data_IF_438800120104
#
_entry.id   IF_438800120104
#
_cell.length_a   1.000
_cell.length_b   1.000
_cell.length_c   1.000
_cell.angle_alpha   90.00
_cell.angle_beta   90.00
_cell.angle_gamma   90.00
#
_symmetry.space_group_name_H-M   'P 1'
#
loop_
_entity.id
_entity.type
_entity.pdbx_description
1 polymer ?
#
# COMPACT_ATOMS: atom_id res chain seq x y z
N UNK A 1 12.30 9.94 20.05
CA UNK A 1 11.07 9.90 19.30
C UNK A 1 10.50 8.72 20.40
N UNK A 2 9.46 8.87 21.42
CA UNK A 2 8.51 8.05 22.11
C UNK A 2 7.66 6.93 21.89
N UNK A 3 7.94 6.87 20.67
CA UNK A 3 7.14 5.39 19.71
C UNK A 3 7.73 4.15 20.32
N UNK A 4 7.36 3.39 21.23
CA UNK A 4 8.24 1.72 21.12
C UNK A 4 7.62 1.09 19.70
N UNK A 5 6.31 1.12 20.28
CA UNK A 5 6.02 -0.03 18.92
C UNK A 5 5.51 0.64 17.43
N UNK A 6 5.43 0.07 16.49
CA UNK A 6 4.65 0.41 15.47
C UNK A 6 3.19 0.03 15.76
N UNK A 7 2.29 1.02 14.92
CA UNK A 7 0.98 0.56 14.55
C UNK A 7 0.39 -0.07 13.32
N UNK A 8 0.18 -1.57 13.52
CA UNK A 8 -0.13 -1.93 12.43
C UNK A 8 -1.84 -2.07 12.05
N UNK A 9 -3.08 -1.22 12.59
CA UNK A 9 -3.93 -1.50 12.03
C UNK A 9 -4.47 -1.15 10.45
N UNK A 10 -5.70 -1.21 9.92
CA UNK A 10 -5.87 -0.92 8.95
C UNK A 10 -6.61 0.44 8.84
N UNK A 11 -6.30 1.36 9.59
CA UNK A 11 -7.32 2.43 9.78
C UNK A 11 -6.00 3.25 10.23
N UNK A 12 -6.43 4.82 10.69
CA UNK A 12 -6.18 6.11 10.62
C UNK A 12 -4.52 6.38 10.92
N UNK A 13 -4.57 5.43 12.55
CA UNK A 13 -3.24 5.92 12.97
C UNK A 13 -1.75 4.94 12.53
N UNK A 14 -2.32 4.44 11.78
CA UNK A 14 -1.29 3.08 10.62
C UNK A 14 0.16 3.75 10.45
N UNK A 15 1.04 3.20 11.37
CA UNK A 15 2.75 4.11 11.38
C UNK A 15 2.99 4.30 10.15
N UNK A 16 3.35 3.08 9.09
CA UNK A 16 3.83 3.22 8.39
C UNK A 16 3.26 3.91 6.96
N UNK A 17 2.03 3.95 6.80
CA UNK A 17 1.63 5.05 6.06
C UNK A 17 1.54 6.42 5.93
N UNK A 18 1.75 6.71 7.34
CA UNK A 18 1.74 8.22 7.60
C UNK A 18 3.50 8.46 7.61
N UNK A 19 4.09 7.73 8.30
CA UNK A 19 5.83 8.17 7.56
C UNK A 19 6.38 7.69 5.99
N UNK A 20 5.50 6.74 5.45
CA UNK A 20 5.66 7.24 3.55
C UNK A 20 5.37 8.63 3.19
N UNK A 21 3.90 9.28 4.16
CA UNK A 21 3.62 10.81 3.50
C UNK A 21 4.63 11.26 4.17
N UNK A 22 5.10 11.19 5.54
CA UNK A 22 6.72 12.47 6.24
C UNK A 22 7.45 12.09 5.47
N UNK A 23 7.90 10.93 4.91
CA UNK A 23 9.27 10.95 3.87
C UNK A 23 9.14 11.50 2.55
N UNK A 24 7.80 11.49 2.07
CA UNK A 24 7.60 12.26 0.51
C UNK A 24 8.32 13.52 0.83
N UNK A 25 6.93 14.16 1.93
CA UNK A 25 6.80 15.37 2.46
C UNK A 25 8.40 16.09 2.84
N UNK A 26 9.25 15.17 3.46
CA UNK A 26 10.67 15.59 4.32
C UNK A 26 11.48 15.88 2.92
N UNK A 27 11.60 15.37 1.59
CA UNK A 27 12.14 14.80 1.07
C UNK A 27 12.15 16.29 -0.09
N UNK A 28 10.99 16.81 -0.39
CA UNK A 28 10.80 17.87 -1.06
C UNK A 28 10.85 19.00 -0.08
N UNK A 29 10.41 18.89 1.16
CA UNK A 29 10.92 20.04 1.81
C UNK A 29 12.21 20.25 2.47
N UNK A 30 13.13 19.27 1.95
CA UNK A 30 14.69 19.30 1.89
C UNK A 30 14.78 19.06 4.12
N UNK A 31 13.92 18.27 4.62
CA UNK A 31 14.20 18.26 5.65
C UNK A 31 14.88 16.91 6.24
N UNK A 32 16.12 16.52 6.46
CA UNK A 32 16.91 15.69 6.31
C UNK A 32 17.14 15.51 7.68
N UNK A 33 16.98 16.21 8.71
CA UNK A 33 16.74 15.45 10.47
C UNK A 33 15.33 14.45 10.49
N UNK A 34 14.23 14.60 9.42
CA UNK A 34 13.12 13.94 9.41
C UNK A 34 13.66 12.87 8.71
N UNK A 35 13.92 12.84 7.31
CA UNK A 35 14.40 12.08 6.49
C UNK A 35 15.17 10.59 7.57
N UNK A 36 16.27 10.97 8.40
CA UNK A 36 16.88 10.02 9.26
C UNK A 36 16.34 9.62 10.14
N UNK A 37 15.25 10.68 10.74
CA UNK A 37 14.42 10.10 11.62
C UNK A 37 13.68 8.69 11.47
N UNK A 38 12.82 8.67 10.09
CA UNK A 38 12.05 8.05 9.47
C UNK A 38 13.07 6.41 9.42
N UNK A 39 14.26 7.05 8.58
CA UNK A 39 15.19 5.90 8.39
C UNK A 39 15.30 4.96 9.53
N UNK A 40 15.55 5.92 10.56
CA UNK A 40 15.81 4.43 12.46
C UNK A 40 14.69 4.46 12.50
N UNK A 41 13.15 4.86 12.42
CA UNK A 41 12.14 3.98 12.78
C UNK A 41 11.61 2.96 11.61
N UNK A 42 12.22 3.25 10.54
CA UNK A 42 12.19 2.45 8.89
C UNK A 42 13.21 0.73 9.88
N UNK A 43 14.58 0.94 9.87
CA UNK A 43 15.49 0.10 10.91
C UNK A 43 14.77 -0.68 12.00
N UNK A 44 14.22 0.15 12.94
CA UNK A 44 13.84 -0.74 14.37
C UNK A 44 12.44 -0.91 14.07
N UNK A 45 11.44 -0.21 13.34
CA UNK A 45 10.17 -1.09 13.13
C UNK A 45 9.94 -2.40 12.18
N UNK A 46 10.57 -2.55 10.88
CA UNK A 46 10.27 -3.26 10.04
C UNK A 46 11.50 -3.51 9.20
N UNK A 47 12.40 -2.96 9.57
CA UNK A 47 13.90 -4.14 8.46
C UNK A 47 14.11 -5.62 9.04
N UNK A 48 13.53 -6.37 10.41
CA UNK A 48 13.36 -7.38 10.50
C UNK A 48 11.89 -8.59 10.10
N UNK A 49 11.37 -7.64 10.08
CA UNK A 49 9.77 -7.72 10.07
C UNK A 49 10.11 -9.20 8.64
N UNK A 50 8.73 -10.15 8.39
CA UNK A 50 8.87 -11.36 7.73
C UNK A 50 7.34 -12.02 7.70
N UNK A 51 6.35 -12.45 6.64
CA UNK A 51 5.56 -13.45 6.59
C UNK A 51 4.53 -12.35 6.87
N UNK A 52 4.41 -11.09 6.42
CA UNK A 52 3.17 -10.06 6.76
C UNK A 52 2.11 -10.74 6.28
N UNK A 53 0.73 -10.73 8.17
CA UNK A 53 -0.53 -11.68 7.39
C UNK A 53 -1.56 -11.68 6.75
N UNK A 54 -1.12 -11.18 5.32
CA UNK A 54 -1.81 -10.55 4.52
C UNK A 54 -3.50 -11.36 4.39
N UNK A 55 -3.11 -12.46 4.82
CA UNK A 55 -4.70 -13.15 4.79
C UNK A 55 -5.34 -12.95 5.88
N UNK A 56 -5.19 -12.11 6.35
CA UNK A 56 -5.73 -11.40 7.61
C UNK A 56 -6.39 -9.89 6.89
N UNK A 57 -6.61 -9.60 5.52
CA UNK A 57 -7.03 -8.42 5.18
C UNK A 57 -8.17 -8.50 4.17
N UNK A 58 -8.98 -7.84 4.18
CA UNK A 58 -9.54 -7.14 4.76
C UNK A 58 -10.22 -7.37 6.30
N UNK A 59 -9.79 -7.00 7.26
CA UNK A 59 -10.88 -6.34 8.75
C UNK A 59 -11.90 -5.42 7.78
N UNK A 60 -12.93 -5.62 8.73
CA UNK A 60 -14.56 -5.18 8.49
C UNK A 60 -14.49 -3.60 8.10
N UNK A 61 -13.35 -2.48 8.57
CA UNK A 61 -13.47 -1.48 8.58
C UNK A 61 -11.90 -0.93 8.10
N UNK A 62 -11.08 -1.96 7.69
CA UNK A 62 -10.14 -1.25 7.06
C UNK A 62 -9.87 0.18 5.99
N UNK A 63 -9.54 0.86 5.34
CA UNK A 63 -9.50 1.44 4.84
C UNK A 63 -7.52 1.66 4.24
N UNK A 64 -7.09 1.29 4.71
CA UNK A 64 -5.17 0.99 4.61
C UNK A 64 -5.14 -0.26 4.97
N UNK A 65 -3.94 -1.12 3.51
CA UNK A 65 -3.43 -2.66 3.68
C UNK A 65 -1.87 -2.43 4.99
N UNK A 66 -2.07 -2.83 6.36
CA UNK A 66 -1.02 -2.75 7.12
C UNK A 66 0.47 -3.34 6.44
N UNK A 67 0.00 -4.04 5.38
CA UNK A 67 1.25 -5.20 4.88
C UNK A 67 1.49 -4.06 3.68
N UNK A 68 0.63 -3.56 3.00
CA UNK A 68 1.18 -2.73 1.71
C UNK A 68 1.66 -1.95 1.95
N UNK A 69 1.11 -0.92 3.16
CA UNK A 69 1.94 -0.02 3.80
C UNK A 69 3.22 0.24 4.48
N UNK A 70 3.38 -0.98 4.90
CA UNK A 70 4.61 -1.00 5.59
C UNK A 70 5.58 -1.19 4.66
N UNK A 71 5.50 -2.01 3.16
CA UNK A 71 6.02 -2.47 1.83
C UNK A 71 6.41 -1.31 1.27
N UNK A 72 5.32 -0.13 1.06
CA UNK A 72 5.09 1.11 0.38
C UNK A 72 6.11 2.17 1.27
N UNK A 73 6.34 2.15 2.39
CA UNK A 73 7.43 2.98 3.26
C UNK A 73 9.21 2.41 2.99
N UNK A 74 8.60 1.36 2.84
CA UNK A 74 10.32 0.58 2.69
C UNK A 74 11.10 0.50 1.43
N UNK A 75 10.49 0.58 0.25
CA UNK A 75 10.32 0.74 -0.76
C UNK A 75 11.19 1.89 -0.82
N UNK A 76 10.69 3.07 -0.25
CA UNK A 76 11.07 4.77 -0.20
C UNK A 76 12.56 4.79 0.60
N UNK A 77 12.97 4.05 1.23
CA UNK A 77 13.93 4.02 2.07
C UNK A 77 15.08 3.50 1.78
N UNK A 78 14.99 2.28 1.60
CA UNK A 78 15.82 1.20 1.28
C UNK A 78 16.29 1.41 -0.52
N UNK A 79 17.59 1.00 -0.76
CA UNK A 79 18.13 0.52 -2.11
C UNK A 79 17.49 0.01 -2.67
N UNK A 80 17.01 -0.59 -4.44
CA UNK A 80 16.36 -1.14 -4.49
C UNK A 80 16.36 -2.82 -4.51
N UNK A 81 17.62 -3.25 -4.71
CA UNK A 81 18.25 -4.60 -4.23
C UNK A 81 17.98 -4.77 -3.25
N UNK A 82 18.13 -3.76 -2.08
CA UNK A 82 17.68 -4.22 -0.65
C UNK A 82 16.44 -4.43 -0.07
N UNK A 83 15.64 -3.55 -1.18
CA UNK A 83 13.97 -3.41 -1.20
C UNK A 83 13.78 -5.27 -1.34
N UNK A 84 14.14 -5.23 -2.60
CA UNK A 84 13.83 -6.94 -3.27
C UNK A 84 13.96 -7.70 -2.52
N UNK A 85 15.34 -7.69 -1.77
CA UNK A 85 15.90 -8.91 -0.95
C UNK A 85 15.07 -9.41 0.26
N UNK A 86 14.30 -7.86 1.26
CA UNK A 86 13.59 -7.79 1.79
C UNK A 86 11.89 -8.09 1.54
N UNK A 87 11.23 -7.87 0.48
CA UNK A 87 9.88 -7.86 0.28
C UNK A 87 10.17 -9.13 0.08
N UNK A 88 11.01 -10.32 -0.36
CA UNK A 88 10.93 -11.50 -0.88
C UNK A 88 10.52 -12.36 0.74
N UNK A 89 11.20 -11.73 1.40
CA UNK A 89 11.35 -12.56 3.00
C UNK A 89 10.02 -11.94 3.82
N UNK A 90 9.56 -10.82 3.59
CA UNK A 90 8.12 -9.82 4.32
C UNK A 90 6.81 -10.48 3.52
N UNK A 91 7.00 -10.53 1.90
CA UNK A 91 5.34 -10.48 1.51
C UNK A 91 5.95 -11.77 0.26
N UNK A 92 6.62 -13.10 1.14
CA UNK A 92 6.52 -14.28 0.03
C UNK A 92 5.20 -14.61 -0.94
N UNK A 93 4.17 -14.11 -0.35
CA UNK A 93 2.86 -14.50 -1.11
C UNK A 93 2.26 -13.66 -2.17
N UNK A 94 3.51 -12.81 -2.70
CA UNK A 94 3.43 -11.81 -4.00
C UNK A 94 3.52 -13.24 -4.94
N UNK A 95 2.57 -13.47 -5.82
CA UNK A 95 2.91 -14.55 -7.56
C UNK A 95 3.39 -14.22 -7.84
N UNK A 96 4.63 -15.36 -7.69
CA UNK A 96 5.76 -15.37 -9.12
C UNK A 96 5.95 -16.26 -9.75
N UNK A 97 7.29 -16.49 -10.87
CA UNK A 97 6.58 -17.63 -11.83
C UNK A 97 5.89 -17.26 -12.74
N UNK A 98 6.00 -18.25 -13.87
CA UNK A 98 4.87 -18.06 -14.71
C UNK A 98 3.42 -18.76 -14.38
N UNK A 99 3.03 -19.86 -13.62
CA UNK A 99 2.21 -19.73 -13.46
C UNK A 99 1.33 -19.65 -12.09
N UNK A 100 2.08 -18.82 -11.23
CA UNK A 100 1.86 -18.08 -10.32
C UNK A 100 1.14 -16.36 -10.95
N UNK A 101 2.01 -16.07 -11.72
CA UNK A 101 1.79 -14.33 -12.50
C UNK A 101 0.50 -14.77 -13.38
N UNK A 102 0.09 -15.93 -14.08
CA UNK A 102 -0.69 -16.29 -15.15
C UNK A 102 -1.82 -16.56 -13.74
N UNK A 103 -2.20 -17.16 -12.92
CA UNK A 103 -3.23 -17.35 -12.08
C UNK A 103 -3.79 -15.80 -11.68
N UNK A 104 -2.18 -14.63 -10.93
CA UNK A 104 -2.70 -13.20 -10.80
C UNK A 104 -3.11 -12.57 -11.21
N UNK A 105 -3.24 -12.42 -12.87
CA UNK A 105 -3.44 -12.01 -14.22
C UNK A 105 -5.07 -11.77 -14.66
N UNK A 106 -5.74 -13.18 -14.12
CA UNK A 106 -6.79 -13.39 -14.33
C UNK A 106 -7.97 -12.77 -14.12
N UNK A 107 -8.89 -12.17 -14.68
CA UNK A 107 -10.03 -11.48 -13.96
C UNK A 107 -10.42 -12.44 -13.03
N UNK A 108 -11.20 -11.41 -11.91
CA UNK A 108 -11.18 -12.59 -10.41
C UNK A 108 -9.86 -13.54 -10.08
N UNK A 109 -8.29 -12.94 -10.20
CA UNK A 109 -7.63 -13.64 -10.12
C UNK A 109 -6.92 -13.75 -8.53
N UNK A 110 -6.84 -15.10 -7.68
CA UNK A 110 -6.91 -14.98 -6.28
C UNK A 110 -6.22 -14.76 -5.36
N UNK A 111 -5.07 -13.93 -6.12
CA UNK A 111 -4.68 -13.29 -5.04
C UNK A 111 -4.78 -11.71 -4.86
N UNK A 112 -4.81 -11.04 -3.84
CA UNK A 112 -5.20 -9.91 -3.25
C UNK A 112 -6.63 -9.09 -4.11
N UNK A 113 -7.03 -10.43 -3.78
CA UNK A 113 -8.79 -9.73 -4.25
C UNK A 113 -9.18 -8.09 -3.88
N UNK A 114 -9.86 -7.60 -4.62
CA UNK A 114 -10.75 -5.98 -4.31
C UNK A 114 -11.36 -6.30 -3.05
N UNK A 115 -11.36 -5.49 -2.03
CA UNK A 115 -12.47 -5.61 -1.10
C UNK A 115 -13.80 -5.03 -1.23
N UNK A 116 -15.05 -5.87 -0.95
CA UNK A 116 -16.54 -5.57 -1.18
C UNK A 116 -16.98 -4.67 -0.44
N UNK A 117 -17.96 -3.72 -1.19
CA UNK A 117 -18.26 -2.25 -0.33
C UNK A 117 -19.54 -2.87 0.00
N UNK A 118 -20.45 -3.37 0.91
CA UNK A 118 -21.61 -3.67 1.05
C UNK A 118 -22.48 -2.34 1.34
N UNK A 119 -22.43 -1.49 2.12
CA UNK A 119 -23.01 -0.28 2.24
C UNK A 119 -21.76 1.15 1.77
N UNK A 120 -22.28 1.97 0.89
CA UNK A 120 -21.72 3.06 1.17
C UNK A 120 -21.76 4.19 1.88
N UNK A 121 -23.51 3.83 2.74
CA UNK A 121 -23.89 5.14 3.50
C UNK A 121 -23.56 5.02 4.78
N UNK A 122 -22.27 3.85 5.53
CA UNK A 122 -22.21 3.29 6.21
C UNK A 122 -20.39 3.83 6.28
N UNK A 123 -20.44 4.74 7.60
CA UNK A 123 -19.47 5.48 7.75
C UNK A 123 -18.27 4.49 8.08
N UNK A 124 -17.88 3.39 8.54
CA UNK A 124 -16.94 2.08 8.43
C UNK A 124 -17.23 1.27 7.03
N UNK A 125 -17.79 1.11 6.58
CA UNK A 125 -18.24 -0.10 5.44
C UNK A 125 -17.98 0.56 4.35
N UNK A 126 -17.74 1.86 3.83
CA UNK A 126 -17.29 3.00 2.90
C UNK A 126 -15.60 3.07 2.81
N UNK A 127 -15.12 2.58 4.27
CA UNK A 127 -13.62 3.00 4.24
C UNK A 127 -13.11 1.58 3.15
N UNK A 128 -13.74 0.26 2.62
CA UNK A 128 -13.49 -0.56 1.61
C UNK A 128 -13.22 -0.40 0.42
N UNK A 129 -13.80 1.04 -0.11
CA UNK A 129 -13.59 1.67 -1.25
C UNK A 129 -12.46 2.19 -1.25
N UNK A 130 -12.01 2.94 -0.01
CA UNK A 130 -10.35 3.91 -0.28
C UNK A 130 -9.66 2.78 0.42
N UNK A 131 -9.57 1.36 1.30
CA UNK A 131 -8.67 0.41 1.13
C UNK A 131 -8.41 0.28 -0.39
N UNK A 132 -9.05 -0.08 -1.46
CA UNK A 132 -9.34 -0.78 -2.57
C UNK A 132 -8.01 0.70 -2.85
N UNK A 133 -8.26 1.76 -3.40
CA UNK A 133 -7.64 3.01 -3.37
C UNK A 133 -6.75 3.26 -3.26
N UNK A 134 -6.06 3.01 -1.84
CA UNK A 134 -4.83 2.78 -1.19
C UNK A 134 -3.86 1.76 -1.69
N UNK A 135 -4.33 0.37 -1.58
CA UNK A 135 -3.90 -0.67 -2.17
C UNK A 135 -3.31 -0.89 -3.18
N UNK A 136 -4.29 0.03 -4.40
CA UNK A 136 -3.97 0.23 -5.72
C UNK A 136 -2.50 0.88 -5.94
N UNK A 137 -2.52 2.24 -5.01
CA UNK A 137 -1.56 2.84 -4.88
C UNK A 137 -0.23 2.82 -4.78
N UNK A 138 -0.14 2.11 -3.47
CA UNK A 138 0.72 1.08 -2.78
C UNK A 138 1.62 0.44 -3.69
N UNK A 139 0.64 -0.82 -4.45
CA UNK A 139 0.89 -2.15 -4.96
C UNK A 139 1.88 -1.07 -6.16
N UNK A 140 0.87 0.25 -6.56
CA UNK A 140 2.13 0.74 -7.65
C UNK A 140 3.62 1.21 -7.85
N UNK A 141 3.59 1.75 -6.32
CA UNK A 141 4.70 2.17 -5.40
C UNK A 141 5.56 1.03 -5.28
N UNK A 142 5.19 0.06 -4.45
CA UNK A 142 5.53 -1.47 -3.92
C UNK A 142 6.16 -1.85 -5.79
N UNK A 143 5.60 -1.80 -6.59
CA UNK A 143 6.06 -2.40 -8.42
C UNK A 143 7.49 -1.42 -8.98
N UNK A 144 7.12 0.16 -8.19
CA UNK A 144 8.10 0.82 -8.83
C UNK A 144 9.65 0.85 -7.71
N UNK A 145 9.60 0.74 -6.68
CA UNK A 145 10.83 0.25 -5.85
C UNK A 145 11.43 -1.12 -6.59
N UNK A 146 11.08 -1.91 -7.06
CA UNK A 146 11.63 -3.28 -7.89
C UNK A 146 12.64 -3.02 -9.03
N UNK A 147 13.50 -3.52 -9.00
CA UNK A 147 14.07 -3.67 -10.32
C UNK A 147 13.51 -4.25 -11.76
N UNK A 148 14.08 -3.67 -12.35
CA UNK A 148 13.07 -3.72 -13.63
C UNK A 148 12.64 -4.96 -14.46
N UNK A 149 13.23 -6.06 -13.81
CA UNK A 149 13.21 -7.53 -14.17
C UNK A 149 12.64 -8.10 -13.05
N UNK A 150 12.14 -7.59 -12.28
CA UNK A 150 11.78 -8.38 -10.67
C UNK A 150 10.85 -9.53 -11.43
N UNK A 151 10.22 -10.87 -11.17
CA UNK A 151 9.44 -11.95 -11.19
C UNK A 151 8.14 -11.16 -11.00
N UNK A 152 8.11 -10.19 -9.92
CA UNK A 152 6.96 -10.18 -9.19
C UNK A 152 6.22 -9.00 -9.82
N UNK A 153 6.58 -7.87 -10.49
CA UNK A 153 6.05 -6.73 -11.49
C UNK A 153 5.16 -7.27 -12.12
N UNK A 154 4.53 -8.46 -13.07
CA UNK A 154 3.85 -8.54 -13.61
C UNK A 154 2.25 -8.94 -12.85
N UNK A 155 2.28 -9.16 -11.53
CA UNK A 155 1.70 -10.06 -10.57
C UNK A 155 1.24 -8.49 -9.84
N UNK A 156 2.11 -7.91 -9.62
CA UNK A 156 2.08 -6.67 -8.40
C UNK A 156 1.17 -5.21 -9.61
N UNK A 157 1.48 -5.14 -10.74
CA UNK A 157 0.70 -4.31 -11.42
C UNK A 157 -0.40 -4.69 -12.10
N UNK A 158 -1.15 -5.99 -12.27
CA UNK A 158 -2.17 -6.45 -12.05
C UNK A 158 -3.11 -6.36 -11.01
N UNK A 159 -2.97 -6.62 -9.53
CA UNK A 159 -3.43 -6.65 -8.77
C UNK A 159 -3.79 -5.04 -8.19
N UNK A 160 -2.50 -4.21 -8.82
CA UNK A 160 -2.87 -3.03 -8.76
C UNK A 160 -4.06 -2.05 -9.91
N UNK A 161 -3.89 -2.48 -11.03
CA UNK A 161 -4.96 -2.32 -11.73
C UNK A 161 -6.34 -2.96 -11.26
N UNK A 162 -6.53 -4.17 -11.05
CA UNK A 162 -7.69 -4.57 -10.18
C UNK A 162 -8.37 -3.71 -9.22
N UNK A 163 -7.73 -3.41 -8.51
CA UNK A 163 -8.23 -2.67 -7.37
C UNK A 163 -8.17 -0.91 -7.69
N UNK A 164 -7.98 -0.36 -8.78
CA UNK A 164 -7.81 0.71 -8.92
C UNK A 164 -9.14 1.01 -10.19
N UNK A 165 -9.92 -0.37 -10.90
CA UNK A 165 -10.86 -0.63 -11.61
C UNK A 165 -11.89 -0.36 -10.68
N UNK A 166 -11.99 -0.88 -9.54
CA UNK A 166 -12.84 -1.32 -8.32
C UNK A 166 -12.98 -0.35 -7.80
N UNK A 167 -12.43 0.47 -7.45
CA UNK A 167 -13.17 1.38 -6.66
C UNK A 167 -12.47 3.16 -7.04
N UNK A 168 -11.69 3.57 -8.37
CA UNK A 168 -12.41 4.95 -8.94
C UNK A 168 -13.74 5.42 -9.34
N UNK A 169 -15.20 4.35 -9.81
CA UNK A 169 -15.76 4.54 -10.00
C UNK A 169 -16.61 5.20 -8.61
N UNK A 170 -16.43 4.94 -7.50
CA UNK A 170 -16.93 5.17 -6.64
C UNK A 170 -16.98 6.47 -5.96
N UNK A 171 -15.71 7.02 -6.56
CA UNK A 171 -15.37 8.23 -6.21
C UNK A 171 -16.33 9.76 -6.44
N UNK A 172 -18.02 9.51 -6.43
CA UNK A 172 -18.78 10.19 -6.69
C UNK A 172 -19.25 11.31 -6.16
N UNK A 173 -19.01 11.54 -4.75
CA UNK A 173 -19.58 12.41 -4.07
C UNK A 173 -20.73 12.23 -3.28
N UNK A 174 -21.22 11.44 -4.16
CA UNK A 174 -22.78 10.47 -3.56
C UNK A 174 -23.50 10.64 -1.94
N UNK A 175 -22.46 9.99 -1.70
CA UNK A 175 -22.26 9.49 -0.26
C UNK A 175 -21.14 9.89 0.58
N UNK A 176 -21.82 11.20 1.68
CA UNK A 176 -20.48 11.78 2.54
C UNK A 176 -19.70 11.37 3.36
N UNK A 177 -19.95 9.99 3.78
CA UNK A 177 -19.27 8.76 4.59
C UNK A 177 -18.22 8.90 3.65
N UNK A 178 -17.45 8.45 2.57
CA UNK A 178 -16.62 7.83 1.37
C UNK A 178 -16.08 9.25 0.77
N UNK A 179 -17.40 10.38 0.22
CA UNK A 179 -17.10 11.17 -0.74
C UNK A 179 -15.93 12.31 -0.14
N UNK A 180 -16.20 12.82 1.16
CA UNK A 180 -14.98 13.73 2.09
C UNK A 180 -13.55 13.50 2.21
N UNK A 181 -13.43 12.22 2.26
CA UNK A 181 -11.70 11.51 1.89
C UNK A 181 -11.04 10.65 0.96
N UNK A 182 -12.44 9.81 0.51
CA UNK A 182 -11.99 9.38 -0.89
C UNK A 182 -10.83 9.67 -2.09
N UNK A 183 -11.40 11.08 -2.59
CA UNK A 183 -11.16 12.07 -3.50
C UNK A 183 -9.38 12.01 -3.04
N UNK A 184 -8.82 12.36 -2.14
CA UNK A 184 -7.35 12.14 -1.57
C UNK A 184 -6.70 10.98 -1.87
N UNK A 185 -6.90 9.51 -2.03
CA UNK A 185 -6.51 8.48 -2.11
C UNK A 185 -6.84 8.23 -3.74
N UNK A 186 -8.03 8.84 -4.34
CA UNK A 186 -8.15 9.13 -5.76
C UNK A 186 -6.58 9.86 -6.78
N UNK A 187 -6.70 11.07 -5.93
CA UNK A 187 -5.35 11.71 -6.24
C UNK A 187 -4.00 10.77 -5.75
N UNK A 188 -3.89 10.69 -4.92
CA UNK A 188 -2.53 10.08 -4.80
C UNK A 188 -2.47 8.68 -5.49
N UNK A 189 -3.26 8.14 -6.05
CA UNK A 189 -3.34 6.97 -7.15
C UNK A 189 -3.09 7.41 -8.70
N UNK A 190 -3.66 8.58 -8.85
CA UNK A 190 -4.06 9.48 -11.17
C UNK A 190 -3.07 10.40 -10.51
N UNK A 191 -2.14 10.42 -9.86
CA UNK A 191 -1.16 11.81 -9.68
C UNK A 191 0.13 11.15 -9.57
N UNK A 192 0.09 9.68 -8.87
CA UNK A 192 1.06 8.80 -8.38
C UNK A 192 1.72 9.40 -7.99
N UNK A 193 1.69 10.01 -7.01
CA UNK A 193 1.93 11.09 -5.58
C UNK A 193 3.44 9.85 -5.20
N UNK A 194 4.10 10.51 -4.60
CA UNK A 194 5.63 9.53 -3.68
C UNK A 194 6.31 8.85 -4.92
N UNK A 195 5.85 8.74 -6.11
CA UNK A 195 6.87 8.19 -7.27
C UNK A 195 7.66 9.27 -8.00
N UNK A 196 8.30 9.69 -7.31
CA UNK A 196 9.26 10.39 -8.07
C UNK A 196 9.98 10.64 -9.69
N UNK A 197 9.48 10.72 -10.52
CA UNK A 197 10.08 10.86 -12.38
C UNK A 197 11.54 10.20 -12.18
#
# INVERSE_FOLDING_TARGET
PKLHYPIRIGEHDQTAFSFGLMWDWAGVAGEQPMRRLLEDAAQRFYRQDRNCPLAYEPSGEDFLSPCLAEADFLRRVLAPRAFASWLTRFLPQIPDGRAGVRAAQRPGGPWLVPGVVTDRADPKLAHIDGLNLSRAWMLEGIAHGLPAHDARLPALTAAAARHRDAALPAVTGEHYEGGHWLGTFAVYLTSRAGLAQ
#
